data_IF_237078226637
#
_entry.id   IF_237078226637
#
_cell.length_a   1.000
_cell.length_b   1.000
_cell.length_c   1.000
_cell.angle_alpha   90.00
_cell.angle_beta   90.00
_cell.angle_gamma   90.00
#
_symmetry.space_group_name_H-M   'P 1'
#
loop_
_entity.id
_entity.type
_entity.pdbx_description
1 polymer ?
#
# COMPACT_ATOMS: atom_id res chain seq x y z
N UNK A 1 7.95 21.95 14.48
CA UNK A 1 7.57 21.39 15.75
C UNK A 1 8.08 20.32 16.27
N UNK A 2 8.07 20.10 17.81
CA UNK A 2 7.82 18.78 17.80
C UNK A 2 6.88 17.86 18.33
N UNK A 3 7.42 16.70 18.13
CA UNK A 3 5.96 16.04 18.35
C UNK A 3 6.24 14.87 18.42
N UNK A 4 5.28 14.23 19.36
CA UNK A 4 5.53 12.40 19.56
C UNK A 4 4.97 11.75 18.76
N UNK A 5 5.29 11.28 17.77
CA UNK A 5 5.29 10.14 17.15
C UNK A 5 5.64 8.75 17.39
N UNK A 6 4.74 7.79 16.81
CA UNK A 6 5.62 5.92 17.17
C UNK A 6 6.43 5.58 18.56
N UNK A 7 5.74 5.98 19.56
CA UNK A 7 6.79 6.32 20.35
C UNK A 7 8.34 7.06 20.93
N UNK A 8 7.96 7.98 19.86
CA UNK A 8 9.41 8.97 20.10
C UNK A 8 9.65 10.22 19.59
N UNK A 9 10.17 11.19 19.70
CA UNK A 9 9.99 12.43 19.44
C UNK A 9 10.78 13.17 18.21
N UNK A 10 9.40 13.48 17.50
CA UNK A 10 10.28 14.20 16.20
C UNK A 10 9.68 15.68 15.87
N UNK A 11 10.91 16.28 14.96
CA UNK A 11 10.51 17.42 14.30
C UNK A 11 9.78 17.52 13.15
N UNK A 12 8.94 18.54 12.91
CA UNK A 12 8.08 18.22 12.38
C UNK A 12 7.99 20.02 11.55
N UNK A 13 7.45 20.08 10.40
CA UNK A 13 7.09 21.52 9.77
C UNK A 13 5.96 22.06 10.46
N UNK A 14 6.30 23.94 10.58
CA UNK A 14 5.42 24.20 11.20
C UNK A 14 3.84 23.83 10.59
N UNK A 15 2.74 23.78 10.90
CA UNK A 15 1.19 24.05 9.88
C UNK A 15 1.01 25.24 8.92
N UNK A 16 1.82 26.10 9.35
CA UNK A 16 1.50 27.61 8.20
C UNK A 16 2.60 27.36 7.00
N UNK A 17 3.18 26.23 7.15
CA UNK A 17 4.15 26.03 5.69
C UNK A 17 3.20 25.09 4.70
N UNK A 18 2.36 24.34 5.52
CA UNK A 18 1.60 23.21 4.88
C UNK A 18 1.87 23.15 3.11
N UNK A 19 1.39 24.38 2.32
CA UNK A 19 1.05 24.28 1.52
C UNK A 19 2.01 24.40 0.19
N UNK A 20 3.43 25.20 0.93
CA UNK A 20 4.51 24.98 0.21
C UNK A 20 5.25 23.88 0.56
N UNK A 21 5.37 23.56 1.70
CA UNK A 21 6.04 21.82 2.26
C UNK A 21 5.75 21.09 1.23
N UNK A 22 4.25 20.94 0.82
CA UNK A 22 3.36 20.00 0.50
C UNK A 22 3.88 20.16 -0.88
N UNK A 23 3.54 20.85 -1.85
CA UNK A 23 4.24 21.84 -3.42
C UNK A 23 5.91 21.24 -3.75
N UNK A 24 6.31 21.28 -2.14
CA UNK A 24 7.32 20.65 -2.75
C UNK A 24 7.64 18.93 -2.74
N UNK A 25 7.28 18.41 -1.85
CA UNK A 25 7.45 17.20 -1.41
C UNK A 25 6.67 16.82 -2.66
N UNK A 26 5.44 16.72 -3.31
CA UNK A 26 5.18 16.80 -4.18
C UNK A 26 5.52 16.44 -5.41
N UNK A 27 6.52 17.56 -5.34
CA UNK A 27 7.40 17.29 -6.42
C UNK A 27 8.08 16.36 -6.75
N UNK A 28 8.39 15.38 -5.69
CA UNK A 28 9.57 14.64 -5.50
C UNK A 28 8.69 13.06 -5.57
N UNK A 29 8.05 13.17 -5.24
CA UNK A 29 7.53 11.56 -4.41
C UNK A 29 5.89 11.62 -5.50
N UNK A 30 5.84 10.60 -6.72
CA UNK A 30 5.10 10.39 -6.74
C UNK A 30 4.25 9.22 -6.43
N UNK A 31 4.65 9.01 -5.45
CA UNK A 31 4.06 7.47 -5.25
C UNK A 31 3.13 7.16 -3.93
N UNK A 32 1.83 7.95 -4.48
CA UNK A 32 0.70 7.87 -3.73
C UNK A 32 0.08 6.59 -3.66
N UNK A 33 -0.45 6.37 -1.91
CA UNK A 33 -1.38 5.13 -2.32
C UNK A 33 -2.69 5.35 -2.72
N UNK A 34 -3.32 4.30 -3.83
CA UNK A 34 -4.64 4.21 -4.17
C UNK A 34 -5.40 4.18 -3.47
N UNK A 35 -6.58 4.83 -3.73
CA UNK A 35 -8.24 4.46 -3.18
C UNK A 35 -7.98 3.33 -1.79
N UNK A 36 -8.41 2.04 -2.90
CA UNK A 36 -8.05 0.52 -2.52
C UNK A 36 -7.18 0.28 -1.79
N UNK A 37 -5.20 0.91 -1.50
CA UNK A 37 -4.77 0.74 -0.70
C UNK A 37 -4.87 1.79 0.63
N UNK A 38 -5.64 2.84 0.17
CA UNK A 38 -6.10 3.36 1.78
C UNK A 38 -7.32 3.12 1.87
N UNK A 39 -8.07 2.50 1.97
CA UNK A 39 -9.29 1.85 2.23
C UNK A 39 -8.66 0.29 2.87
N UNK A 40 -7.94 -0.04 2.28
CA UNK A 40 -7.43 -1.73 2.83
C UNK A 40 -6.83 -1.37 4.06
N UNK A 41 -5.49 -0.35 4.10
CA UNK A 41 -4.65 0.25 4.92
C UNK A 41 -5.79 0.87 6.37
N UNK A 42 -7.18 1.28 6.00
CA UNK A 42 -7.87 2.06 7.15
C UNK A 42 -8.66 0.37 7.74
N UNK A 43 -9.15 -0.56 7.01
CA UNK A 43 -9.50 -1.60 7.76
C UNK A 43 -8.55 -2.45 8.37
N UNK A 44 -7.62 -2.61 7.87
CA UNK A 44 -6.34 -2.71 9.07
C UNK A 44 -5.77 -1.86 10.18
N UNK A 45 -5.95 -0.74 9.93
CA UNK A 45 -5.67 -0.06 10.83
C UNK A 45 -6.45 -0.20 12.05
N UNK A 46 -7.87 -0.20 12.17
CA UNK A 46 -8.81 -0.33 13.11
C UNK A 46 -9.30 -1.75 13.20
N UNK A 47 -9.11 -2.52 12.58
CA UNK A 47 -9.08 -3.99 12.99
C UNK A 47 -8.08 -4.79 13.61
N UNK A 48 -6.72 -4.43 13.31
CA UNK A 48 -5.73 -4.98 14.04
C UNK A 48 -5.64 -5.68 15.44
N UNK A 49 -5.21 -6.93 15.79
CA UNK A 49 -4.70 -7.91 14.83
C UNK A 49 -5.83 -8.61 13.84
N UNK A 50 -5.65 -8.36 12.45
CA UNK A 50 -6.65 -9.18 11.09
C UNK A 50 -6.13 -10.04 10.27
N UNK A 51 -7.17 -11.05 9.78
CA UNK A 51 -6.02 -12.20 8.72
C UNK A 51 -6.78 -11.35 7.45
N UNK A 52 -6.44 -11.48 6.15
CA UNK A 52 -6.68 -11.78 4.82
C UNK A 52 -8.65 -11.49 4.41
N UNK A 53 -8.54 -12.30 5.51
CA UNK A 53 -10.38 -13.36 4.94
C UNK A 53 -11.39 -12.22 5.46
N UNK A 54 -10.91 -11.76 7.10
CA UNK A 54 -11.43 -10.59 7.83
C UNK A 54 -11.40 -9.31 6.75
N UNK A 55 -10.67 -9.03 6.08
CA UNK A 55 -10.02 -7.81 5.13
C UNK A 55 -11.39 -7.93 3.98
N UNK A 56 -10.95 -9.32 3.45
CA UNK A 56 -11.78 -9.55 2.66
C UNK A 56 -13.09 -9.25 2.86
N UNK A 57 -13.70 -9.76 3.63
CA UNK A 57 -15.04 -9.83 4.32
C UNK A 57 -15.55 -8.84 4.55
N UNK A 58 -14.88 -7.78 5.18
CA UNK A 58 -15.36 -6.14 5.10
C UNK A 58 -15.16 -5.34 3.81
N UNK A 59 -14.24 -5.43 3.59
CA UNK A 59 -14.27 -4.48 1.73
C UNK A 59 -15.22 -5.31 0.50
N UNK A 60 -15.33 -6.43 1.12
CA UNK A 60 -16.52 -7.37 -0.19
C UNK A 60 -15.79 -7.83 -1.42
N UNK A 61 -13.95 -7.30 -1.23
CA UNK A 61 -13.75 -7.98 -2.82
C UNK A 61 -12.27 -8.38 -2.34
N UNK A 62 -11.18 -9.17 -3.47
CA UNK A 62 -10.44 -9.67 -2.78
C UNK A 62 -9.34 -8.89 -2.98
N UNK A 63 -8.79 -8.72 -1.77
CA UNK A 63 -7.14 -7.34 -1.12
C UNK A 63 -6.04 -8.11 -1.20
N UNK A 64 -6.01 -9.23 -1.50
CA UNK A 64 -4.87 -9.96 -1.35
C UNK A 64 -3.18 -9.25 -2.25
N UNK A 65 -3.53 -8.55 -3.37
CA UNK A 65 -2.40 -7.80 -3.87
C UNK A 65 -2.21 -6.78 -3.37
N UNK A 66 -3.10 -5.59 -2.72
CA UNK A 66 -3.13 -4.63 -2.08
C UNK A 66 -2.17 -4.96 -1.26
N UNK A 67 -2.38 -5.97 -0.08
CA UNK A 67 -2.35 -6.30 1.10
C UNK A 67 -0.58 -6.65 0.90
N UNK A 68 -0.26 -7.11 0.01
CA UNK A 68 1.41 -7.29 -0.08
C UNK A 68 1.94 -6.21 -1.02
N UNK A 69 1.39 -5.25 -1.72
CA UNK A 69 1.53 -3.92 -1.74
C UNK A 69 1.69 -3.08 -0.61
N UNK A 70 1.25 -3.02 0.82
CA UNK A 70 1.32 -2.42 1.87
C UNK A 70 2.08 -2.75 2.73
N UNK A 71 2.32 -3.96 2.59
CA UNK A 71 3.56 -5.07 3.37
C UNK A 71 5.04 -4.47 2.76
N UNK A 72 5.35 -4.22 1.65
CA UNK A 72 6.41 -4.13 0.63
C UNK A 72 6.51 -2.42 1.09
N UNK A 73 5.46 -1.92 0.58
CA UNK A 73 5.75 -0.26 1.47
C UNK A 73 6.00 0.02 2.97
N UNK A 74 5.99 -0.98 3.58
CA UNK A 74 6.36 -1.16 5.06
C UNK A 74 5.36 -0.21 5.64
N UNK A 75 4.04 -0.56 5.48
CA UNK A 75 2.94 -0.05 6.02
C UNK A 75 2.02 -0.64 6.89
N UNK A 76 2.50 -1.83 6.35
CA UNK A 76 1.69 -3.24 7.36
C UNK A 76 2.91 -4.16 7.16
N UNK A 77 2.70 -5.42 8.53
CA UNK A 77 3.41 -6.48 8.55
C UNK A 77 2.63 -7.75 9.29
N UNK A 78 3.19 -8.59 8.78
CA UNK A 78 2.78 -10.04 9.89
C UNK A 78 3.59 -10.04 11.11
N UNK A 79 2.04 -10.50 11.88
CA UNK A 79 2.72 -10.16 13.65
C UNK A 79 2.54 -11.74 13.42
N UNK A 80 2.36 -12.71 13.09
CA UNK A 80 2.29 -13.94 13.43
C UNK A 80 1.27 -15.28 12.83
N UNK A 81 0.87 -16.10 13.18
CA UNK A 81 -0.26 -16.57 12.10
C UNK A 81 -1.45 -17.38 13.80
N UNK A 82 -2.44 -17.39 12.74
CA UNK A 82 -3.82 -17.62 13.85
C UNK A 82 -3.72 -19.12 14.42
N UNK A 83 -3.66 -19.59 15.15
CA UNK A 83 -4.03 -20.76 15.74
C UNK A 83 -5.65 -21.78 15.20
N UNK A 84 -6.26 -20.74 15.63
CA UNK A 84 -7.46 -21.26 16.06
C UNK A 84 -8.80 -21.05 14.01
N UNK A 85 -7.62 -20.20 13.90
CA UNK A 85 -7.86 -20.28 12.31
C UNK A 85 -7.24 -20.52 10.95
N UNK A 86 -6.83 -22.00 11.19
CA UNK A 86 -5.96 -22.64 10.37
C UNK A 86 -4.65 -22.16 10.10
N UNK A 87 -3.78 -21.11 11.16
CA UNK A 87 -2.62 -20.76 11.04
C UNK A 87 -2.47 -19.61 9.96
N UNK A 88 -3.67 -18.63 9.55
CA UNK A 88 -3.96 -17.70 8.52
C UNK A 88 -2.91 -16.71 9.45
N UNK A 89 -2.60 -16.06 8.33
CA UNK A 89 -1.21 -14.82 8.70
C UNK A 89 -2.32 -13.37 9.11
N UNK A 90 -1.65 -13.19 9.94
CA UNK A 90 -1.85 -11.93 11.34
C UNK A 90 -1.41 -10.72 10.47
N UNK A 91 -2.07 -9.79 10.49
CA UNK A 91 -1.77 -8.72 9.69
C UNK A 91 -2.20 -7.09 10.35
N UNK A 92 -0.99 -6.56 10.92
CA UNK A 92 -1.22 -4.67 11.28
C UNK A 92 -0.56 -4.10 10.99
N UNK A 93 -0.58 -2.46 11.45
CA UNK A 93 0.16 -1.22 10.81
C UNK A 93 1.75 -1.53 11.89
N UNK A 94 2.47 -1.15 11.04
CA UNK A 94 4.17 -0.74 11.32
C UNK A 94 4.10 1.09 12.07
N UNK A 95 5.14 0.68 12.82
CA UNK A 95 5.48 2.32 13.17
C UNK A 95 5.76 3.64 12.16
N UNK A 96 5.93 2.60 10.70
CA UNK A 96 6.11 3.93 9.44
C UNK A 96 4.61 4.03 9.17
N UNK A 97 3.70 3.11 9.61
CA UNK A 97 2.28 3.47 9.43
C UNK A 97 2.21 5.27 10.02
N UNK A 98 2.42 4.54 11.82
CA UNK A 98 2.30 5.57 13.02
C UNK A 98 3.05 7.19 12.21
N UNK A 99 4.14 7.16 11.82
CA UNK A 99 5.16 8.13 11.37
C UNK A 99 4.51 8.57 10.10
N UNK A 100 4.28 8.25 9.49
CA UNK A 100 3.45 8.71 7.99
C UNK A 100 1.89 9.74 8.40
N UNK A 101 1.21 8.79 9.44
CA UNK A 101 -0.06 9.79 10.02
C UNK A 101 -0.49 10.28 10.81
N UNK A 102 1.48 10.48 11.52
CA UNK A 102 1.57 11.64 12.73
C UNK A 102 1.06 11.20 13.88
N UNK A 103 1.21 9.52 14.32
CA UNK A 103 0.35 8.74 15.80
C UNK A 103 1.12 8.64 16.41
N UNK A 104 1.32 9.23 17.90
CA UNK A 104 1.72 8.29 18.65
C UNK A 104 1.39 7.02 18.52
N UNK A 105 0.35 6.51 18.85
CA UNK A 105 0.00 4.83 18.89
C UNK A 105 -1.37 5.15 17.78
N UNK A 106 -1.70 3.08 17.59
CA UNK A 106 -2.99 2.77 17.14
C UNK A 106 -4.63 3.90 17.84
N UNK A 107 -3.89 3.62 19.34
CA UNK A 107 -4.99 4.26 19.90
C UNK A 107 -5.33 5.64 19.84
N UNK A 108 -4.75 6.42 19.10
CA UNK A 108 -4.80 7.88 18.63
C UNK A 108 -5.50 7.81 17.41
N UNK A 109 -6.18 6.94 16.64
CA UNK A 109 -6.73 6.47 15.66
C UNK A 109 -8.33 7.24 15.92
N UNK A 110 -8.63 8.35 14.83
CA UNK A 110 -9.86 8.78 15.40
C UNK A 110 -11.24 8.28 15.59
N UNK A 111 -12.14 7.85 16.32
CA UNK A 111 -12.93 7.11 16.84
C UNK A 111 -14.01 7.01 15.30
N UNK A 112 -13.92 5.47 15.23
CA UNK A 112 -15.37 5.50 13.43
C UNK A 112 -16.35 5.75 13.40
N UNK A 113 -17.33 6.13 14.98
CA UNK A 113 -18.27 6.93 15.40
C UNK A 113 -18.55 8.25 14.41
N UNK A 114 -17.26 8.86 14.35
CA UNK A 114 -17.06 10.38 13.92
C UNK A 114 -17.15 10.95 12.74
N UNK A 115 -16.95 9.45 11.75
CA UNK A 115 -17.15 9.16 10.48
C UNK A 115 -18.83 8.48 9.82
N UNK A 116 -19.21 8.06 11.09
CA UNK A 116 -20.71 7.33 11.10
C UNK A 116 -21.15 8.71 10.28
N UNK A 117 -21.78 7.70 9.05
CA UNK A 117 -22.77 9.02 8.32
C UNK A 117 -24.26 9.40 9.08
N UNK A 118 -24.65 10.47 9.23
CA UNK A 118 -26.02 10.59 9.91
C UNK A 118 -27.28 10.37 9.11
N UNK A 119 -28.31 10.20 10.29
CA UNK A 119 -29.75 9.56 9.21
C UNK A 119 -29.78 9.69 8.19
N UNK A 120 -29.47 11.13 8.20
CA UNK A 120 -30.35 11.58 6.22
C UNK A 120 -29.42 11.68 5.79
N UNK A 121 -27.71 10.91 5.55
CA UNK A 121 -27.08 10.38 5.01
C UNK A 121 -27.09 9.07 4.68
N UNK A 122 -27.73 7.99 5.60
CA UNK A 122 -27.92 7.12 5.88
C UNK A 122 -29.85 6.80 4.68
N UNK A 123 -30.33 7.66 4.88
CA UNK A 123 -31.14 7.33 4.10
C UNK A 123 -31.04 7.70 2.54
N UNK A 124 -30.14 8.64 2.11
CA UNK A 124 -29.92 8.86 1.04
C UNK A 124 -28.65 7.74 0.20
N UNK A 125 -27.96 7.15 0.94
CA UNK A 125 -26.99 5.96 0.92
C UNK A 125 -28.11 5.15 0.72
N UNK A 126 -29.08 4.41 1.16
CA UNK A 126 -29.95 3.57 1.38
C UNK A 126 -30.65 3.78 -0.08
N UNK A 127 -31.50 5.09 -0.42
CA UNK A 127 -31.88 4.98 -1.29
C UNK A 127 -31.33 5.17 -2.96
N UNK A 128 -30.19 5.94 -3.01
CA UNK A 128 -29.26 5.18 -3.49
C UNK A 128 -28.72 4.12 -4.55
N UNK A 129 -28.63 2.99 -3.53
CA UNK A 129 -28.27 1.73 -3.40
C UNK A 129 -29.47 1.23 -3.96
N UNK A 130 -30.56 1.28 -3.38
CA UNK A 130 -31.45 0.84 -4.00
C UNK A 130 -32.20 0.68 -4.91
N UNK A 131 -31.88 1.95 -5.55
CA UNK A 131 -31.94 2.37 -7.41
C UNK A 131 -31.00 2.03 -8.01
N UNK A 132 -29.80 1.90 -7.61
CA UNK A 132 -28.64 1.17 -8.31
C UNK A 132 -28.35 -0.33 -8.35
N UNK A 133 -28.69 -0.72 -9.88
CA UNK A 133 -28.42 -2.15 -10.26
C UNK A 133 -27.33 -2.49 -9.41
N UNK A 134 -26.88 -3.92 -8.96
CA UNK A 134 -25.54 -4.42 -8.53
C UNK A 134 -24.59 -4.53 -10.10
N UNK A 135 -25.34 -4.39 -10.92
CA UNK A 135 -24.42 -4.80 -11.94
C UNK A 135 -23.28 -3.52 -12.21
N UNK A 136 -24.12 -1.86 -12.00
CA UNK A 136 -22.90 -0.74 -12.34
C UNK A 136 -21.60 -0.60 -11.39
N UNK A 137 -21.90 -1.04 -10.15
CA UNK A 137 -20.75 -1.30 -8.75
C UNK A 137 -19.99 -2.35 -8.65
N UNK A 138 -20.63 -3.46 -9.93
CA UNK A 138 -19.36 -4.38 -10.23
C UNK A 138 -18.19 -3.80 -11.41
N UNK A 139 -19.01 -3.31 -12.03
CA UNK A 139 -18.18 -2.71 -13.26
C UNK A 139 -17.67 -1.19 -13.27
N UNK A 140 -17.64 -0.88 -11.63
CA UNK A 140 -16.79 0.51 -11.36
C UNK A 140 -15.89 0.17 -10.71
N UNK A 141 -16.20 -1.55 -9.41
CA UNK A 141 -14.98 -1.91 -9.36
C UNK A 141 -13.94 -2.75 -10.18
N UNK A 142 -14.25 -3.23 -11.28
CA UNK A 142 -13.61 -3.76 -12.46
C UNK A 142 -12.44 -2.64 -12.97
N UNK A 143 -12.96 -1.42 -13.52
CA UNK A 143 -12.40 -0.47 -13.37
C UNK A 143 -11.16 -0.14 -12.54
N UNK A 144 -11.28 -0.10 -11.52
CA UNK A 144 -10.26 0.53 -10.70
C UNK A 144 -9.41 -0.96 -10.47
N UNK A 145 -9.95 -1.95 -10.29
CA UNK A 145 -8.36 -3.26 -10.09
C UNK A 145 -7.99 -3.68 -11.92
N UNK A 146 -8.54 -2.76 -12.98
CA UNK A 146 -7.44 -2.86 -14.45
C UNK A 146 -6.71 -1.96 -14.13
N UNK A 147 -7.07 -0.76 -13.68
CA UNK A 147 -6.15 0.43 -13.71
C UNK A 147 -5.44 -0.14 -12.43
N UNK A 148 -5.48 -0.42 -11.14
CA UNK A 148 -4.30 -0.92 -10.35
C UNK A 148 -3.30 -1.87 -11.30
N UNK A 149 -3.66 -2.48 -12.11
CA UNK A 149 -3.06 -3.62 -12.40
C UNK A 149 -2.06 -3.27 -13.51
N UNK A 150 -2.74 -2.08 -14.23
CA UNK A 150 -2.07 -1.18 -15.52
C UNK A 150 -0.72 -0.72 -14.64
N UNK A 151 -0.94 -0.45 -13.57
CA UNK A 151 0.00 0.94 -12.63
C UNK A 151 1.50 -0.51 -12.08
N UNK A 152 0.60 -1.89 -11.98
CA UNK A 152 1.70 -2.70 -11.72
C UNK A 152 2.53 -3.26 -12.46
N UNK A 153 1.99 -3.06 -13.78
CA UNK A 153 2.70 -3.42 -15.03
C UNK A 153 3.35 -2.48 -15.71
N UNK A 154 3.41 -0.98 -15.39
CA UNK A 154 4.58 -0.22 -15.63
C UNK A 154 5.43 -0.61 -14.98
N UNK A 155 5.55 -0.54 -13.51
CA UNK A 155 6.55 -0.50 -12.76
C UNK A 155 7.75 -1.90 -13.29
N UNK A 156 7.46 -2.80 -13.97
CA UNK A 156 8.46 -3.80 -14.17
C UNK A 156 9.18 -3.29 -15.63
N UNK A 157 8.40 -3.17 -16.97
CA UNK A 157 8.87 -2.40 -17.79
C UNK A 157 10.71 -1.54 -17.72
N UNK A 158 10.10 -0.45 -16.64
CA UNK A 158 11.44 0.24 -16.31
C UNK A 158 12.74 -0.34 -16.31
N UNK A 159 12.90 -1.79 -15.66
CA UNK A 159 13.82 -2.38 -15.28
C UNK A 159 14.45 -2.99 -15.88
N UNK A 160 14.16 -3.26 -17.37
CA UNK A 160 14.98 -4.05 -18.69
C UNK A 160 15.74 -3.32 -19.63
N UNK A 161 15.70 -1.88 -19.49
CA UNK A 161 16.17 -0.59 -20.19
C UNK A 161 17.57 -1.07 -19.93
N UNK A 162 18.20 -1.34 -19.11
CA UNK A 162 19.55 -1.31 -18.31
C UNK A 162 20.37 -2.45 -18.24
N UNK A 163 20.45 -3.47 -19.42
CA UNK A 163 21.74 -4.17 -20.04
C UNK A 163 22.76 -3.65 -21.11
N UNK A 164 23.52 -3.44 -20.54
CA UNK A 164 24.37 -2.92 -22.01
C UNK A 164 25.25 -3.91 -22.74
N UNK A 165 24.83 -4.11 -23.75
CA UNK A 165 25.89 -5.10 -24.75
C UNK A 165 27.31 -4.95 -24.27
N UNK A 166 28.18 -5.85 -23.55
CA UNK A 166 29.16 -6.07 -23.85
C UNK A 166 29.45 -7.50 -24.83
N UNK A 167 29.62 -6.62 -26.07
CA UNK A 167 30.85 -7.14 -26.99
C UNK A 167 31.25 -8.03 -27.05
N UNK A 168 31.98 -9.30 -26.41
CA UNK A 168 33.06 -10.48 -26.73
C UNK A 168 33.66 -10.33 -28.12
N UNK A 169 34.94 -9.65 -28.18
CA UNK A 169 35.66 -9.51 -29.00
C UNK A 169 36.49 -11.15 -28.97
N UNK A 170 36.52 -12.11 -29.70
CA UNK A 170 37.35 -13.57 -29.66
C UNK A 170 38.46 -12.80 -30.61
N UNK A 171 39.19 -12.68 -30.18
CA UNK A 171 40.54 -12.58 -30.77
C UNK A 171 41.40 -13.96 -30.46
N UNK A 172 41.35 -14.63 -31.84
CA UNK A 172 42.36 -16.08 -32.57
C UNK A 172 43.65 -15.34 -32.18
N UNK A 173 44.30 -16.51 -31.36
CA UNK A 173 45.51 -17.19 -32.13
C UNK A 173 46.16 -17.74 -31.08
N UNK A 174 46.69 -18.78 -32.13
CA UNK A 174 47.21 -20.08 -32.36
C UNK A 174 48.62 -19.70 -32.08
N UNK A 175 49.44 -21.01 -32.04
CA UNK A 175 50.92 -21.18 -31.48
C UNK A 175 51.39 -21.62 -30.31
N UNK A 176 51.96 -23.04 -30.03
CA UNK A 176 52.75 -23.43 -30.90
C UNK A 176 54.05 -24.27 -29.76
N UNK A 177 54.57 -25.51 -29.56
CA UNK A 177 55.41 -25.68 -29.34
C UNK A 177 55.80 -26.29 -27.60
N UNK A 178 55.91 -27.83 -27.46
CA UNK A 178 57.45 -28.06 -27.18
C UNK A 178 57.71 -28.26 -25.51
N UNK A 179 57.88 -29.42 -24.99
CA UNK A 179 58.83 -30.12 -24.86
C UNK A 179 59.31 -30.21 -23.13
N UNK A 180 59.50 -31.64 -23.03
CA UNK A 180 61.15 -32.26 -22.04
C UNK A 180 60.65 -31.26 -20.28
N UNK A 181 60.47 -31.82 -19.25
CA UNK A 181 60.86 -33.55 -18.48
C UNK A 181 60.40 -33.49 -16.97
#
# INVERSE_FOLDING_TARGET
>A
QLREVAGGWRLFTHPAYHDVVEAYVLSWDTQKLSQAALETLAVIAYHQPVTREVVKGIRGVNSDGVIASLVDKGLVREFGRDPERGQAIIYGTTNAFLEKFGLRSTRDLPDLEQFAPDEQSRQFIRERLSGRSIQSTLEEQAEDLDEERELLDTDIDDVEAVGGEETLSTDDTAEDTHDED
#
